data_IF_607952223601
#
_entry.id   IF_607952223601
#
_cell.length_a   1.000
_cell.length_b   1.000
_cell.length_c   1.000
_cell.angle_alpha   90.00
_cell.angle_beta   90.00
_cell.angle_gamma   90.00
#
_symmetry.space_group_name_H-M   'P 1'
#
loop_
_entity.id
_entity.type
_entity.pdbx_description
1 polymer ?
#
# COMPACT_ATOMS: atom_id res chain seq x y z
N UNK A 1 -19.46 2.59 8.70
CA UNK A 1 -18.56 2.60 9.13
C UNK A 1 -17.75 3.32 10.32
N UNK A 2 -18.91 3.97 11.42
CA UNK A 2 -18.42 4.10 12.54
C UNK A 2 -18.34 2.69 13.78
N UNK A 3 -18.86 2.11 13.32
CA UNK A 3 -19.05 0.73 14.52
C UNK A 3 -17.42 -0.13 14.27
N UNK A 4 -16.53 0.05 13.44
CA UNK A 4 -15.50 -0.55 13.52
C UNK A 4 -14.49 -0.01 13.83
N UNK A 5 -14.75 1.55 13.72
CA UNK A 5 -14.19 2.68 14.53
C UNK A 5 -13.95 2.86 15.90
N UNK A 6 -15.25 2.15 16.08
CA UNK A 6 -15.21 2.32 17.98
C UNK A 6 -15.26 0.85 18.63
N UNK A 7 -15.10 -0.23 17.78
CA UNK A 7 -14.31 -1.32 18.48
C UNK A 7 -12.79 -1.42 18.45
N UNK A 8 -12.18 -0.39 17.98
CA UNK A 8 -10.56 -0.43 17.95
C UNK A 8 -10.68 1.40 18.59
N UNK A 9 -11.18 1.80 19.36
CA UNK A 9 -11.16 3.22 19.56
C UNK A 9 -10.55 4.22 18.81
N UNK A 10 -10.79 3.82 17.57
CA UNK A 10 -10.17 4.86 16.84
C UNK A 10 -11.35 5.78 16.14
N UNK A 11 -11.13 7.44 16.56
CA UNK A 11 -11.60 8.44 16.05
C UNK A 11 -11.40 8.63 14.71
N UNK A 12 -11.48 8.27 13.40
CA UNK A 12 -10.76 8.80 12.15
C UNK A 12 -11.70 9.10 11.27
N UNK A 13 -11.55 10.30 11.02
CA UNK A 13 -12.97 10.83 9.75
C UNK A 13 -12.73 9.73 8.64
N UNK A 14 -14.43 9.50 8.39
CA UNK A 14 -14.28 8.28 7.39
C UNK A 14 -13.78 8.88 5.70
N UNK A 15 -13.82 10.21 5.75
CA UNK A 15 -13.46 10.80 4.53
C UNK A 15 -11.72 10.53 4.37
N UNK A 16 -11.15 10.94 5.22
CA UNK A 16 -10.00 10.40 5.33
C UNK A 16 -9.39 8.54 4.90
N UNK A 17 -10.18 8.07 5.67
CA UNK A 17 -9.92 6.96 4.97
C UNK A 17 -10.32 6.05 3.43
N UNK A 18 -11.74 6.84 3.03
CA UNK A 18 -11.99 7.02 1.81
C UNK A 18 -10.83 7.38 1.09
N UNK A 19 -10.17 8.36 1.01
CA UNK A 19 -8.99 9.16 0.62
C UNK A 19 -7.99 8.46 0.23
N UNK A 20 -7.84 7.69 1.68
CA UNK A 20 -6.44 6.79 1.75
C UNK A 20 -6.25 5.53 0.30
N UNK A 21 -7.92 4.90 0.72
CA UNK A 21 -8.40 3.99 -0.01
C UNK A 21 -8.38 4.11 -1.74
N UNK A 22 -8.40 5.11 -1.98
CA UNK A 22 -8.57 5.58 -3.56
C UNK A 22 -6.81 5.88 -3.96
N UNK A 23 -6.28 6.70 -2.40
CA UNK A 23 -4.81 7.16 -2.76
C UNK A 23 -3.53 5.73 -3.15
N UNK A 24 -4.30 5.14 -2.40
CA UNK A 24 -3.41 3.61 -2.09
C UNK A 24 -3.91 2.45 -3.47
N UNK A 25 -5.27 2.61 -4.02
CA UNK A 25 -5.40 2.16 -5.41
C UNK A 25 -4.37 3.08 -6.66
N UNK A 26 -4.22 3.66 -6.52
CA UNK A 26 -3.26 4.39 -7.54
C UNK A 26 -2.11 4.14 -7.18
N UNK A 27 -1.65 3.99 -6.14
CA UNK A 27 -0.35 3.60 -5.92
C UNK A 27 0.20 1.95 -5.93
N UNK A 28 -1.01 1.42 -5.85
CA UNK A 28 -0.06 0.12 -5.94
C UNK A 28 -0.44 -0.43 -7.79
N UNK A 29 -1.23 0.11 -8.18
CA UNK A 29 -1.01 -0.01 -9.60
C UNK A 29 0.76 0.78 -10.26
N UNK A 30 1.04 1.63 -9.63
CA UNK A 30 1.92 2.41 -10.13
C UNK A 30 3.53 0.92 -9.73
N UNK A 31 3.36 0.50 -8.04
CA UNK A 31 3.61 -0.52 -7.73
C UNK A 31 4.13 -1.70 -8.35
N UNK A 32 2.93 -2.50 -9.35
CA UNK A 32 3.23 -3.55 -9.96
C UNK A 32 3.96 -2.84 -11.66
N UNK A 33 3.65 -1.40 -11.76
CA UNK A 33 3.99 -1.22 -12.92
C UNK A 33 5.90 -0.83 -12.96
N UNK A 34 6.41 -0.50 -11.96
CA UNK A 34 7.60 -0.36 -11.78
C UNK A 34 8.51 -1.75 -11.14
N UNK A 35 7.81 -2.55 -10.73
CA UNK A 35 8.27 -4.04 -11.15
C UNK A 35 8.32 -4.85 -11.79
N UNK A 36 7.18 -4.43 -12.81
CA UNK A 36 7.09 -5.06 -14.03
C UNK A 36 8.43 -4.38 -15.09
N UNK A 37 8.78 -3.38 -15.05
CA UNK A 37 9.76 -2.27 -15.80
C UNK A 37 11.38 -2.95 -15.17
N UNK A 38 11.36 -3.02 -14.12
CA UNK A 38 12.01 -3.63 -13.48
C UNK A 38 13.04 -4.92 -14.04
N UNK A 39 11.75 -5.74 -13.86
CA UNK A 39 12.11 -7.55 -14.97
C UNK A 39 12.58 -7.02 -16.20
N UNK A 40 11.91 -6.59 -16.68
CA UNK A 40 12.66 -5.89 -18.35
C UNK A 40 13.65 -5.10 -18.33
N UNK A 41 14.23 -4.20 -17.48
CA UNK A 41 15.65 -4.15 -17.58
C UNK A 41 16.28 -4.98 -17.01
N UNK A 42 16.28 -6.08 -15.77
CA UNK A 42 17.28 -7.15 -15.19
C UNK A 42 17.13 -8.48 -16.75
N UNK A 43 16.19 -8.21 -17.98
CA UNK A 43 15.76 -9.10 -18.95
C UNK A 43 15.17 -10.54 -18.37
N UNK A 44 14.44 -10.38 -17.33
CA UNK A 44 13.98 -11.89 -16.91
C UNK A 44 12.32 -11.58 -16.85
N UNK A 45 11.79 -12.37 -16.33
CA UNK A 45 10.29 -12.72 -16.87
C UNK A 45 9.28 -12.17 -15.24
N UNK A 46 10.32 -12.66 -14.23
CA UNK A 46 9.72 -13.25 -13.21
C UNK A 46 10.52 -13.00 -11.98
N UNK A 47 10.59 -12.70 -11.08
CA UNK A 47 11.67 -12.37 -9.65
C UNK A 47 12.32 -13.73 -9.45
N UNK A 48 11.26 -14.58 -9.18
CA UNK A 48 11.83 -16.13 -8.72
C UNK A 48 10.77 -16.98 -9.06
N UNK A 49 11.20 -18.08 -8.93
CA UNK A 49 10.19 -19.47 -9.47
C UNK A 49 9.97 -20.65 -7.77
N UNK A 50 9.45 -19.37 -7.09
CA UNK A 50 8.89 -20.06 -5.68
C UNK A 50 7.78 -20.29 -5.57
N UNK A 51 6.50 -20.31 -6.13
CA UNK A 51 5.15 -20.68 -6.27
C UNK A 51 5.47 -21.58 -7.85
N UNK A 52 5.36 -22.80 -7.49
CA UNK A 52 5.12 -23.41 -9.27
C UNK A 52 3.76 -22.53 -10.20
N UNK A 53 4.87 -22.44 -11.29
CA UNK A 53 3.74 -21.30 -12.29
C UNK A 53 3.21 -20.10 -11.74
N UNK A 54 3.19 -19.67 -10.53
CA UNK A 54 2.54 -18.44 -9.88
C UNK A 54 3.54 -17.18 -9.56
N UNK A 55 5.00 -17.26 -10.20
CA UNK A 55 6.18 -16.33 -10.09
C UNK A 55 6.25 -16.20 -8.77
N UNK A 56 7.37 -14.89 -8.39
CA UNK A 56 7.95 -14.84 -7.05
C UNK A 56 7.27 -14.21 -6.12
N UNK A 57 7.70 -14.25 -5.27
CA UNK A 57 6.86 -13.70 -3.72
C UNK A 57 7.25 -12.06 -4.09
N UNK A 58 8.31 -11.64 -4.44
CA UNK A 58 8.41 -10.04 -4.98
C UNK A 58 7.26 -9.70 -5.84
N UNK A 59 6.50 -10.60 -6.54
CA UNK A 59 5.63 -10.06 -7.44
C UNK A 59 3.51 -10.18 -6.90
N UNK A 60 4.10 -10.51 -5.58
CA UNK A 60 2.74 -10.28 -4.68
C UNK A 60 2.71 -9.42 -4.01
N UNK A 61 4.39 -8.38 -3.18
CA UNK A 61 4.24 -7.80 -2.68
C UNK A 61 4.13 -5.99 -3.44
N UNK A 62 5.15 -5.86 -4.79
CA UNK A 62 5.31 -4.97 -5.36
C UNK A 62 4.26 -3.93 -5.09
N UNK A 63 2.84 -4.03 -5.18
CA UNK A 63 2.05 -2.86 -4.78
C UNK A 63 1.73 -2.98 -3.34
N UNK A 64 2.13 -3.57 -2.82
CA UNK A 64 1.86 -3.11 -1.14
C UNK A 64 3.02 -2.32 -0.66
N UNK A 65 4.52 -2.71 -1.43
CA UNK A 65 5.98 -2.07 -1.13
C UNK A 65 5.71 -0.24 -1.27
N UNK A 66 4.84 -0.15 -2.25
CA UNK A 66 4.20 1.51 -3.10
C UNK A 66 3.26 2.12 -1.63
N UNK A 67 2.22 0.97 -0.96
CA UNK A 67 0.84 1.55 -0.40
C UNK A 67 1.28 1.59 0.79
N UNK A 68 2.59 0.76 1.70
CA UNK A 68 2.71 1.13 2.70
C UNK A 68 3.64 2.49 3.21
N UNK A 69 3.94 2.80 2.26
CA UNK A 69 5.02 4.30 3.12
C UNK A 69 3.99 5.30 2.78
N UNK A 70 3.01 5.33 1.86
CA UNK A 70 1.16 6.02 2.06
C UNK A 70 1.19 5.92 2.97
N UNK A 71 0.26 5.18 3.32
CA UNK A 71 -0.34 4.60 4.53
C UNK A 71 0.85 4.84 5.59
N UNK A 72 1.52 4.83 6.13
CA UNK A 72 2.73 5.37 6.70
C UNK A 72 2.52 6.77 7.68
N UNK A 73 2.73 7.35 6.48
CA UNK A 73 2.80 9.02 6.05
C UNK A 73 1.63 9.51 6.63
N UNK A 74 0.20 8.96 5.90
CA UNK A 74 -0.65 9.64 6.54
C UNK A 74 -0.97 9.22 8.46
N UNK A 75 -0.71 8.44 8.46
CA UNK A 75 -0.62 7.95 9.98
C UNK A 75 0.24 8.85 10.73
N UNK A 76 1.31 9.18 10.49
CA UNK A 76 2.30 10.11 10.84
C UNK A 76 1.71 11.01 11.21
N UNK A 77 1.68 11.81 9.97
CA UNK A 77 0.97 13.43 9.64
C UNK A 77 -0.26 13.56 11.01
N UNK A 78 -1.67 12.38 10.71
CA UNK A 78 -2.21 12.30 11.78
C UNK A 78 -2.27 12.44 13.29
N UNK A 79 -1.00 11.51 14.08
CA UNK A 79 -0.29 11.84 14.88
C UNK A 79 0.21 13.06 15.54
N UNK A 80 0.59 13.56 14.60
CA UNK A 80 1.38 14.97 14.79
C UNK A 80 0.59 15.83 14.68
N UNK A 81 -0.76 15.88 14.07
CA UNK A 81 -1.76 16.85 14.11
C UNK A 81 -2.31 16.87 14.83
N UNK A 82 -2.55 15.30 15.96
CA UNK A 82 -3.28 15.40 17.40
C UNK A 82 -2.49 15.66 18.54
N UNK A 83 -1.09 15.40 18.25
CA UNK A 83 -0.18 15.90 19.20
C UNK A 83 0.05 17.68 19.22
N UNK A 84 -0.37 17.97 18.37
CA UNK A 84 -0.78 19.42 17.84
C UNK A 84 -1.68 20.57 18.03
N UNK A 85 -2.58 19.83 18.07
CA UNK A 85 -4.38 20.26 18.77
C UNK A 85 -4.50 19.91 20.56
#
# INVERSE_FOLDING_TARGET
MTYLQHIWGGSIQPLVLILLGLGCGLFSQFGDLFASLLKRWAGVKDFSSVFPGHGGVIDRIDSIMFCTPLVLCVFLIMQKLAILV
#
